data_IF_912315926812
#
_entry.id   IF_912315926812
#
_cell.length_a   1.000
_cell.length_b   1.000
_cell.length_c   1.000
_cell.angle_alpha   90.00
_cell.angle_beta   90.00
_cell.angle_gamma   90.00
#
_symmetry.space_group_name_H-M   'P 1'
#
loop_
_entity.id
_entity.type
_entity.pdbx_description
1 polymer ?
#
# COMPACT_ATOMS: atom_id res chain seq x y z
N UNK A 1 -12.00 16.46 25.42
CA UNK A 1 -12.06 15.51 25.33
C UNK A 1 -11.70 15.33 23.81
N UNK A 2 -10.25 14.85 23.13
CA UNK A 2 -10.90 14.99 21.86
C UNK A 2 -11.43 13.52 21.57
N UNK A 3 -12.45 12.89 20.74
CA UNK A 3 -13.39 11.65 20.55
C UNK A 3 -12.03 11.02 19.86
N UNK A 4 -11.80 9.98 20.34
CA UNK A 4 -10.60 9.38 19.04
C UNK A 4 -10.91 8.65 18.14
N UNK A 5 -10.17 9.15 16.74
CA UNK A 5 -10.78 8.79 15.53
C UNK A 5 -10.63 6.92 15.31
N UNK A 6 -11.65 6.40 15.58
CA UNK A 6 -11.47 4.57 15.03
C UNK A 6 -10.37 4.22 13.69
N UNK A 7 -10.18 3.33 14.22
CA UNK A 7 -9.64 2.72 13.27
C UNK A 7 -9.97 2.25 12.13
N UNK A 8 -11.52 1.90 12.23
CA UNK A 8 -12.80 1.11 11.20
C UNK A 8 -13.87 2.01 11.55
N UNK A 9 -14.78 2.57 10.92
CA UNK A 9 -16.01 2.22 11.16
C UNK A 9 -17.08 1.57 10.31
N UNK A 10 -16.32 0.96 9.31
CA UNK A 10 -17.41 -0.17 8.50
C UNK A 10 -16.96 -1.26 9.41
N UNK A 11 -17.69 -2.49 9.74
CA UNK A 11 -17.63 -3.60 10.51
C UNK A 11 -17.86 -5.02 9.38
N UNK A 12 -17.80 -6.04 9.51
CA UNK A 12 -18.46 -7.45 8.47
C UNK A 12 -18.11 -8.55 9.44
N UNK A 13 -19.21 -8.97 9.90
CA UNK A 13 -18.76 -10.15 11.00
C UNK A 13 -19.52 -12.01 9.57
N UNK A 14 -19.13 -12.78 10.32
CA UNK A 14 -19.82 -14.06 9.72
C UNK A 14 -20.95 -14.74 10.72
N UNK A 15 -21.76 -14.78 10.54
CA UNK A 15 -22.93 -15.06 10.82
C UNK A 15 -22.80 -16.24 11.80
N UNK A 16 -21.87 -17.20 11.23
CA UNK A 16 -21.83 -18.73 12.27
C UNK A 16 -21.08 -18.50 13.41
N UNK A 17 -20.14 -17.72 13.40
CA UNK A 17 -19.55 -17.55 14.98
C UNK A 17 -19.31 -15.91 15.39
N UNK A 18 -20.05 -14.58 14.82
CA UNK A 18 -19.77 -13.54 14.75
C UNK A 18 -18.69 -12.92 15.10
N UNK A 19 -17.88 -13.73 14.20
CA UNK A 19 -16.08 -12.97 13.93
C UNK A 19 -16.07 -12.28 13.36
N UNK A 20 -15.18 -10.89 13.29
CA UNK A 20 -15.22 -10.10 11.98
C UNK A 20 -14.12 -10.74 11.20
N UNK A 21 -14.41 -10.94 9.79
CA UNK A 21 -13.92 -11.12 8.55
C UNK A 21 -13.44 -10.14 7.62
N UNK A 22 -14.03 -8.65 7.94
CA UNK A 22 -13.54 -7.62 7.05
C UNK A 22 -13.82 -6.29 8.10
N UNK A 23 -13.05 -5.33 7.19
CA UNK A 23 -13.67 -4.07 7.75
C UNK A 23 -13.14 -2.92 7.27
N UNK A 24 -13.23 -1.64 7.08
CA UNK A 24 -12.34 -0.81 6.77
C UNK A 24 -12.38 0.84 7.57
N UNK A 25 -11.94 1.50 7.31
CA UNK A 25 -12.30 3.72 7.63
C UNK A 25 -12.39 3.88 6.34
N UNK A 26 -14.16 4.12 5.70
CA UNK A 26 -14.95 4.75 5.07
C UNK A 26 -14.57 6.04 5.45
N UNK A 27 -14.51 6.91 4.45
CA UNK A 27 -14.21 8.29 4.04
C UNK A 27 -15.23 8.69 3.47
N UNK A 28 -15.94 8.09 3.35
CA UNK A 28 -17.58 8.26 1.37
C UNK A 28 -16.84 8.11 0.35
N UNK A 29 -17.64 7.46 -0.64
CA UNK A 29 -17.54 7.07 -1.85
C UNK A 29 -17.01 6.04 -2.27
N UNK A 30 -16.93 4.83 -1.66
CA UNK A 30 -16.61 3.38 -1.48
C UNK A 30 -18.42 2.65 -1.75
N UNK A 31 -18.15 2.29 -3.21
CA UNK A 31 -19.80 1.46 -3.68
C UNK A 31 -20.03 0.39 -2.73
N UNK A 32 -21.37 -0.24 -2.35
CA UNK A 32 -21.37 -1.56 -1.99
C UNK A 32 -20.51 -2.33 -3.07
N UNK A 33 -20.67 -2.49 -3.95
CA UNK A 33 -19.91 -3.26 -5.06
C UNK A 33 -18.50 -3.01 -5.11
N UNK A 34 -17.83 -2.19 -5.16
CA UNK A 34 -16.40 -1.69 -4.64
C UNK A 34 -15.54 -2.60 -3.70
N UNK A 35 -16.75 -2.71 -2.29
CA UNK A 35 -16.70 -3.38 -1.24
C UNK A 35 -16.53 -4.56 -0.81
N UNK A 36 -17.41 -4.89 -1.82
CA UNK A 36 -17.95 -6.39 -2.00
C UNK A 36 -16.42 -7.56 -2.72
N UNK A 37 -15.91 -7.02 -3.63
CA UNK A 37 -14.70 -7.20 -4.27
C UNK A 37 -13.62 -7.02 -3.40
N UNK A 38 -13.44 -6.24 -2.88
CA UNK A 38 -12.28 -6.33 -1.77
C UNK A 38 -12.44 -7.18 -0.54
N UNK A 39 -14.06 -7.69 -0.09
CA UNK A 39 -14.15 -8.34 0.69
C UNK A 39 -13.85 -10.31 0.02
N UNK A 40 -14.19 -10.46 -1.49
CA UNK A 40 -13.73 -11.43 -1.75
C UNK A 40 -11.98 -11.42 -2.38
N UNK A 41 -11.23 -10.58 -2.29
CA UNK A 41 -10.12 -10.15 -2.36
C UNK A 41 -9.56 -10.98 -1.37
N UNK A 42 -10.23 -10.88 0.01
CA UNK A 42 -9.13 -11.49 1.41
C UNK A 42 -10.50 -12.55 2.64
N UNK A 43 -11.27 -12.96 1.21
CA UNK A 43 -12.59 -13.83 2.18
C UNK A 43 -13.02 -14.94 1.06
N UNK A 44 -12.87 -16.64 1.02
CA UNK A 44 -13.11 -17.74 0.45
C UNK A 44 -14.55 -17.69 1.10
N UNK A 45 -15.23 -17.74 0.45
CA UNK A 45 -17.18 -17.94 0.51
C UNK A 45 -17.68 -19.28 -0.09
N UNK A 46 -18.03 -20.14 0.24
CA UNK A 46 -17.78 -21.55 -0.77
C UNK A 46 -19.60 -21.46 -1.50
N UNK A 47 -19.89 -20.29 -0.85
CA UNK A 47 -21.57 -19.96 -1.50
C UNK A 47 -21.94 -18.80 -1.76
N UNK A 48 -22.86 -18.71 -2.91
CA UNK A 48 -24.14 -17.16 -2.73
C UNK A 48 -23.57 -16.62 -1.78
N UNK A 49 -23.63 -15.50 -1.57
CA UNK A 49 -23.62 -14.52 -0.23
C UNK A 49 -24.01 -12.67 -0.32
N UNK A 50 -24.56 -12.22 0.72
CA UNK A 50 -24.41 -11.20 0.64
C UNK A 50 -24.86 -10.20 1.93
N UNK A 51 -24.54 -8.75 2.27
CA UNK A 51 -24.26 -8.47 3.57
C UNK A 51 -25.57 -7.39 3.71
N UNK A 52 -25.59 -8.26 5.07
CA UNK A 52 -26.82 -7.33 5.82
C UNK A 52 -26.78 -6.55 6.77
N UNK A 53 -27.18 -4.97 7.25
CA UNK A 53 -27.10 -5.04 8.47
C UNK A 53 -26.93 -5.43 9.34
N UNK A 54 -26.13 -5.38 9.88
CA UNK A 54 -25.83 -6.14 11.46
C UNK A 54 -26.76 -5.47 12.84
N UNK A 55 -26.81 -6.02 13.64
CA UNK A 55 -27.54 -6.03 15.10
C UNK A 55 -26.02 -5.76 16.25
N UNK A 56 -26.24 -4.65 17.08
CA UNK A 56 -25.33 -4.47 18.08
C UNK A 56 -25.16 -5.46 19.05
N UNK A 57 -26.28 -6.43 18.99
CA UNK A 57 -26.44 -7.46 20.63
C UNK A 57 -25.48 -8.46 20.52
N UNK A 58 -24.74 -9.35 19.37
CA UNK A 58 -24.18 -10.67 19.27
C UNK A 58 -23.46 -10.60 17.93
N UNK A 59 -23.36 -9.69 17.12
CA UNK A 59 -22.51 -9.50 15.55
C UNK A 59 -22.94 -10.50 14.33
N UNK A 60 -24.02 -11.16 14.60
CA UNK A 60 -24.60 -12.26 14.00
C UNK A 60 -25.98 -12.08 13.65
N UNK A 61 -27.35 -11.50 13.90
CA UNK A 61 -28.19 -11.04 13.73
C UNK A 61 -28.60 -10.33 12.51
N UNK A 62 -29.50 -10.62 12.03
CA UNK A 62 -29.77 -9.07 10.74
C UNK A 62 -30.53 -8.47 11.45
N UNK A 63 -30.17 -6.99 10.74
CA UNK A 63 -30.83 -5.48 11.35
C UNK A 63 -31.92 -4.81 10.26
N UNK A 64 -31.60 -5.57 9.24
CA UNK A 64 -32.21 -4.69 8.00
C UNK A 64 -32.32 -5.67 6.88
N UNK A 65 -32.53 -5.27 5.74
CA UNK A 65 -32.81 -5.36 4.43
C UNK A 65 -31.65 -6.22 3.70
N UNK A 66 -31.48 -7.32 2.72
CA UNK A 66 -30.01 -7.21 2.19
C UNK A 66 -29.46 -6.04 1.00
N UNK A 67 -28.48 -5.65 1.29
CA UNK A 67 -27.65 -4.96 0.35
C UNK A 67 -27.38 -5.55 -0.93
N UNK A 68 -27.60 -4.52 -1.93
CA UNK A 68 -27.57 -5.12 -3.64
C UNK A 68 -25.93 -5.36 -4.12
N UNK A 69 -25.61 -6.75 -4.23
CA UNK A 69 -24.02 -6.69 -4.03
C UNK A 69 -23.49 -6.11 -5.82
N UNK A 70 -24.30 -5.52 -6.36
CA UNK A 70 -24.48 -4.75 -7.22
C UNK A 70 -24.10 -3.00 -7.34
N UNK A 71 -24.40 -2.68 -6.42
CA UNK A 71 -25.27 -1.63 -6.50
C UNK A 71 -24.06 -0.79 -6.10
N UNK A 72 -23.87 0.44 -7.21
CA UNK A 72 -23.04 1.62 -6.77
C UNK A 72 -23.30 2.65 -5.65
N UNK A 73 -24.38 2.31 -5.40
CA UNK A 73 -24.44 3.31 -3.76
C UNK A 73 -23.57 3.02 -2.82
N UNK A 74 -23.33 3.92 -1.93
CA UNK A 74 -22.07 3.83 -0.98
C UNK A 74 -22.45 3.17 0.59
N UNK A 75 -21.79 2.40 0.82
CA UNK A 75 -21.31 1.64 1.69
C UNK A 75 -21.51 2.68 3.11
N UNK A 76 -22.42 2.87 4.01
CA UNK A 76 -22.28 3.51 4.86
C UNK A 76 -21.19 2.62 6.58
N UNK A 77 -20.48 3.84 7.46
CA UNK A 77 -20.36 3.13 8.45
C UNK A 77 -21.74 2.19 9.22
N UNK A 78 -21.49 1.67 9.50
CA UNK A 78 -21.83 0.34 10.34
C UNK A 78 -21.27 -1.26 10.48
N UNK A 79 -22.14 -1.77 11.13
CA UNK A 79 -22.00 -3.05 11.30
C UNK A 79 -23.02 -3.93 10.10
N UNK A 80 -22.05 -4.83 9.58
CA UNK A 80 -22.82 -5.81 8.57
C UNK A 80 -22.30 -6.95 9.11
N UNK A 81 -23.30 -8.36 8.75
CA UNK A 81 -22.86 -9.64 8.29
C UNK A 81 -23.03 -10.13 6.89
N UNK A 82 -22.55 -11.16 6.47
CA UNK A 82 -22.57 -11.79 5.58
C UNK A 82 -23.24 -13.42 6.21
N UNK A 83 -23.91 -13.19 5.56
CA UNK A 83 -25.26 -14.62 5.21
C UNK A 83 -24.79 -15.01 4.06
N UNK A 84 -26.16 -16.22 4.18
CA UNK A 84 -26.04 -16.66 2.22
C UNK A 84 -27.08 -15.98 1.40
N UNK A 85 -27.06 -16.12 0.75
CA UNK A 85 -28.20 -15.42 -0.77
C UNK A 85 -29.60 -16.07 -0.57
N UNK A 86 -29.65 -17.14 0.25
CA UNK A 86 -30.86 -17.97 -0.11
C UNK A 86 -31.11 -18.57 0.78
N UNK A 87 -32.41 -18.04 2.17
CA UNK A 87 -32.00 -18.29 3.43
C UNK A 87 -32.39 -19.53 4.03
N UNK A 88 -32.47 -20.67 2.93
CA UNK A 88 -32.76 -22.22 3.38
C UNK A 88 -31.58 -22.91 2.91
N UNK A 89 -30.18 -22.25 2.78
CA UNK A 89 -28.46 -22.46 3.41
C UNK A 89 -28.13 -22.72 4.54
N UNK A 90 -27.18 -23.86 4.75
CA UNK A 90 -26.99 -24.00 6.22
C UNK A 90 -25.65 -23.05 6.26
N UNK A 91 -25.43 -22.70 7.73
CA UNK A 91 -24.43 -22.09 8.15
C UNK A 91 -23.34 -21.99 7.58
N UNK A 92 -23.15 -20.53 7.05
CA UNK A 92 -22.08 -19.94 6.48
C UNK A 92 -20.89 -20.04 6.79
N UNK A 93 -20.36 -20.99 6.02
CA UNK A 93 -18.51 -21.09 6.24
C UNK A 93 -17.95 -19.66 5.54
N UNK A 94 -16.99 -18.71 6.51
CA UNK A 94 -16.17 -17.91 5.89
C UNK A 94 -14.65 -18.07 6.73
N UNK A 95 -13.75 -17.86 5.03
CA UNK A 95 -12.89 -18.20 5.41
C UNK A 95 -11.51 -17.22 4.83
N UNK A 96 -10.82 -16.87 5.65
CA UNK A 96 -9.60 -15.72 5.29
C UNK A 96 -8.71 -16.47 4.53
N UNK A 97 -8.03 -15.24 3.64
CA UNK A 97 -7.11 -15.98 2.42
C UNK A 97 -5.64 -16.41 3.21
N UNK A 98 -5.16 -16.92 2.86
CA UNK A 98 -3.71 -17.21 3.52
C UNK A 98 -2.78 -15.49 3.40
N UNK A 99 -2.91 -15.04 2.82
CA UNK A 99 -2.37 -13.92 2.36
C UNK A 99 -1.98 -12.74 3.35
N UNK A 100 -0.53 -12.35 3.19
CA UNK A 100 -0.76 -11.61 4.25
C UNK A 100 0.30 -10.01 3.36
N UNK A 101 -0.24 -8.55 3.87
CA UNK A 101 0.50 -7.55 3.62
C UNK A 101 2.16 -7.84 3.57
N UNK A 102 2.58 -7.28 2.85
CA UNK A 102 4.13 -7.26 3.10
C UNK A 102 4.81 -6.29 3.71
N UNK A 103 5.97 -6.51 4.47
CA UNK A 103 6.66 -5.63 5.47
C UNK A 103 7.46 -4.76 4.08
N UNK A 104 7.43 -3.26 4.38
CA UNK A 104 8.59 -2.53 3.68
C UNK A 104 9.36 -1.80 4.84
N UNK A 105 10.39 -2.16 4.28
CA UNK A 105 11.82 -1.31 4.64
C UNK A 105 11.30 0.73 3.99
N UNK A 106 11.97 0.88 5.72
CA UNK A 106 11.61 2.37 5.85
C UNK A 106 12.51 2.75 4.78
N UNK A 107 11.80 3.81 3.89
CA UNK A 107 12.62 4.56 2.65
C UNK A 107 13.44 5.63 2.98
N UNK A 108 13.44 6.21 4.31
CA UNK A 108 14.01 7.18 4.63
C UNK A 108 15.46 7.04 4.46
N UNK A 109 16.24 7.93 3.82
CA UNK A 109 17.81 7.32 3.75
C UNK A 109 18.50 8.15 4.72
N UNK A 110 18.59 7.54 5.80
CA UNK A 110 19.16 7.67 6.72
C UNK A 110 20.96 7.73 6.75
N UNK A 111 21.48 7.13 5.65
CA UNK A 111 22.92 7.38 5.50
C UNK A 111 22.62 8.18 4.12
N UNK A 112 23.99 9.44 4.29
CA UNK A 112 23.54 10.55 3.70
C UNK A 112 24.14 10.09 2.24
N UNK A 113 24.18 9.43 1.55
CA UNK A 113 24.37 8.98 0.56
C UNK A 113 23.08 9.64 -0.92
N UNK A 114 23.47 10.88 -1.85
CA UNK A 114 22.91 11.53 -2.78
C UNK A 114 21.98 10.60 -3.31
N UNK A 115 20.49 11.01 -3.00
CA UNK A 115 19.33 10.82 -4.08
C UNK A 115 19.55 11.60 -5.33
N UNK A 116 21.01 11.09 -6.17
CA UNK A 116 20.86 12.20 -7.44
C UNK A 116 20.99 10.85 -8.38
N UNK A 117 20.75 9.68 -8.22
CA UNK A 117 20.39 8.69 -9.29
C UNK A 117 19.29 8.99 -10.44
N UNK A 118 19.88 8.10 -11.38
CA UNK A 118 18.89 8.59 -12.70
C UNK A 118 17.37 8.07 -12.50
N UNK A 119 16.66 7.22 -11.47
CA UNK A 119 15.29 7.37 -11.31
C UNK A 119 14.93 8.46 -10.70
N UNK A 120 15.41 9.07 -9.27
CA UNK A 120 14.94 10.03 -8.78
C UNK A 120 15.19 11.20 -9.29
N UNK A 121 16.23 11.60 -10.43
CA UNK A 121 16.05 13.02 -11.51
C UNK A 121 14.57 12.47 -12.43
N UNK A 122 14.11 11.17 -13.19
CA UNK A 122 13.30 10.94 -13.70
C UNK A 122 11.91 11.19 -13.53
N UNK A 123 11.98 10.72 -12.20
CA UNK A 123 10.35 10.92 -11.42
C UNK A 123 10.07 12.57 -11.14
N UNK A 124 11.53 13.08 -11.00
CA UNK A 124 11.26 14.62 -10.40
C UNK A 124 10.91 15.86 -11.35
N UNK A 125 11.47 15.06 -12.69
CA UNK A 125 11.54 15.87 -13.66
C UNK A 125 9.76 15.83 -14.47
N UNK A 126 9.51 14.10 -14.25
CA UNK A 126 8.16 13.96 -14.88
C UNK A 126 6.86 14.63 -13.69
N UNK A 127 7.39 14.32 -12.65
CA UNK A 127 6.20 14.70 -11.71
C UNK A 127 5.48 15.90 -11.44
N UNK A 128 6.68 16.90 -11.47
CA UNK A 128 6.83 17.86 -10.05
C UNK A 128 5.82 18.68 -9.71
N UNK A 129 5.49 17.51 -8.70
CA UNK A 129 3.98 17.64 -7.50
C UNK A 129 3.61 16.41 -7.27
N UNK A 130 3.29 16.39 -6.09
CA UNK A 130 2.57 15.13 -5.11
C UNK A 130 1.95 14.52 -6.23
N UNK A 131 2.42 13.16 -6.39
CA UNK A 131 1.20 12.60 -7.27
C UNK A 131 -0.30 12.33 -6.58
N UNK A 132 -0.47 12.00 -5.25
CA UNK A 132 -1.71 12.06 -4.31
C UNK A 132 -2.31 13.30 -3.77
N UNK A 133 -1.79 14.10 -3.60
CA UNK A 133 -2.41 15.18 -3.03
C UNK A 133 -2.57 16.14 -4.37
N UNK A 134 -1.35 16.29 -5.31
CA UNK A 134 -2.14 17.41 -6.54
C UNK A 134 -0.79 18.73 -6.33
N UNK A 135 -0.52 18.48 -5.21
CA UNK A 135 0.32 19.88 -4.22
C UNK A 135 1.92 20.13 -5.40
N UNK A 136 2.26 21.00 -6.15
CA UNK A 136 2.86 21.71 -7.11
C UNK A 136 4.75 22.04 -6.24
N UNK A 137 5.48 21.54 -6.46
CA UNK A 137 6.30 21.89 -6.22
C UNK A 137 6.59 23.17 -6.71
N UNK A 138 7.53 24.19 -5.33
CA UNK A 138 7.39 25.35 -5.46
C UNK A 138 8.11 25.85 -6.45
N UNK A 139 8.40 26.73 -7.49
CA UNK A 139 9.15 27.30 -8.76
C UNK A 139 9.53 25.82 -9.60
N UNK A 140 8.69 24.70 -9.76
CA UNK A 140 8.48 23.93 -10.59
C UNK A 140 9.86 23.00 -10.65
N UNK A 141 10.16 22.37 -11.63
CA UNK A 141 11.05 21.36 -12.11
C UNK A 141 12.53 22.79 -11.90
N UNK A 142 12.26 23.74 -12.63
CA UNK A 142 13.45 24.81 -12.52
C UNK A 142 13.81 25.26 -11.48
N UNK A 143 13.30 25.30 -10.33
CA UNK A 143 13.69 25.58 -8.96
C UNK A 143 14.73 24.55 -8.40
N UNK A 144 14.65 23.53 -9.11
CA UNK A 144 15.35 21.77 -8.09
C UNK A 144 14.98 22.06 -6.91
N UNK A 145 14.28 22.82 -6.11
CA UNK A 145 13.77 22.63 -4.67
C UNK A 145 12.56 21.64 -4.91
N UNK A 146 13.24 20.05 -4.57
CA UNK A 146 12.32 19.13 -3.93
C UNK A 146 11.97 19.01 -2.61
N UNK A 147 12.08 19.86 -1.09
CA UNK A 147 12.16 19.65 0.03
C UNK A 147 10.48 19.39 0.08
N UNK A 148 10.56 18.71 1.00
CA UNK A 148 9.00 17.90 1.79
C UNK A 148 8.75 16.74 0.32
N UNK A 149 9.16 16.65 -0.91
CA UNK A 149 8.86 15.91 -1.61
C UNK A 149 10.02 14.91 -2.19
N UNK A 150 9.12 13.08 -2.06
CA UNK A 150 10.24 12.31 -1.81
C UNK A 150 9.85 11.44 -3.50
N UNK A 151 10.58 10.78 -3.76
CA UNK A 151 10.78 9.92 -4.85
C UNK A 151 10.12 8.21 -4.62
N UNK A 152 8.76 8.15 -4.18
CA UNK A 152 8.40 6.78 -3.95
C UNK A 152 8.69 5.67 -4.61
N UNK A 153 8.51 4.36 -4.67
CA UNK A 153 9.05 3.33 -5.14
C UNK A 153 7.23 2.51 -4.73
N UNK A 154 6.69 2.19 -6.00
CA UNK A 154 5.49 1.42 -5.51
C UNK A 154 5.56 -0.32 -5.00
N UNK A 155 6.89 -0.37 -5.64
CA UNK A 155 6.80 -1.83 -5.23
C UNK A 155 8.14 -1.96 -4.51
N UNK A 156 8.19 -2.40 -3.16
CA UNK A 156 8.83 -3.00 -2.06
C UNK A 156 10.71 -2.92 -2.90
N UNK A 157 11.32 -2.36 -2.50
CA UNK A 157 13.12 -3.06 -2.98
C UNK A 157 13.52 -4.12 -2.24
N UNK A 158 12.57 -4.32 -0.44
CA UNK A 158 13.37 -5.35 -0.28
C UNK A 158 12.81 -6.89 -0.19
N UNK A 159 11.87 -6.81 -1.46
CA UNK A 159 11.25 -8.04 -1.92
C UNK A 159 11.31 -8.41 -3.56
N UNK A 160 12.54 -8.22 -3.58
CA UNK A 160 13.24 -8.38 -4.93
C UNK A 160 13.00 -9.76 -5.16
N UNK A 161 13.26 -10.96 -4.07
CA UNK A 161 12.58 -12.16 -4.82
C UNK A 161 11.64 -12.68 -5.25
N UNK A 162 10.25 -11.84 -4.31
CA UNK A 162 8.75 -11.90 -4.51
C UNK A 162 8.76 -10.96 -6.48
N UNK A 163 9.75 -10.05 -6.53
CA UNK A 163 9.72 -9.32 -8.09
C UNK A 163 9.96 -10.43 -8.67
N UNK A 164 11.18 -11.10 -8.36
CA UNK A 164 11.41 -12.02 -9.69
C UNK A 164 10.83 -13.09 -9.22
N UNK A 165 10.47 -13.72 -8.51
CA UNK A 165 9.89 -15.31 -8.90
C UNK A 165 8.16 -15.11 -9.33
N UNK A 166 7.26 -13.75 -9.49
CA UNK A 166 6.47 -13.70 -9.64
C UNK A 166 6.23 -12.58 -11.16
N UNK A 167 7.59 -12.44 -11.60
CA UNK A 167 7.97 -12.22 -13.26
C UNK A 167 7.65 -11.17 -13.39
N UNK A 168 7.69 -9.99 -12.16
CA UNK A 168 6.95 -8.39 -12.52
C UNK A 168 7.28 -7.15 -13.31
N UNK A 169 8.68 -7.85 -13.85
CA UNK A 169 10.01 -7.44 -14.84
C UNK A 169 9.21 -7.31 -15.91
N UNK A 170 8.34 -8.28 -16.21
CA UNK A 170 7.07 -8.15 -17.37
C UNK A 170 6.07 -7.25 -17.77
N UNK A 171 5.89 -6.10 -16.09
CA UNK A 171 5.31 -4.96 -15.96
C UNK A 171 6.25 -3.60 -16.69
N UNK A 172 7.51 -3.55 -16.75
CA UNK A 172 8.29 -2.76 -16.85
C UNK A 172 8.26 -2.38 -19.01
N UNK A 173 8.37 -1.38 -19.21
CA UNK A 173 8.24 -0.58 -20.86
C UNK A 173 9.24 0.24 -20.89
N UNK A 174 10.02 0.83 -20.04
CA UNK A 174 10.38 1.69 -20.17
C UNK A 174 11.83 1.42 -20.71
N UNK A 175 12.20 2.23 -21.64
CA UNK A 175 13.14 1.58 -22.98
C UNK A 175 14.29 2.88 -22.07
N UNK A 176 14.38 3.47 -21.52
CA UNK A 176 15.70 4.24 -20.84
C UNK A 176 16.18 3.76 -19.43
N UNK A 177 15.87 2.56 -19.18
CA UNK A 177 16.70 1.87 -18.27
C UNK A 177 17.30 0.24 -18.74
N UNK A 178 18.52 0.20 -17.77
CA UNK A 178 19.32 -1.06 -18.12
C UNK A 178 18.45 -1.95 -18.34
N UNK A 179 18.97 -3.05 -18.82
CA UNK A 179 18.02 -4.76 -18.69
C UNK A 179 18.62 -4.76 -17.22
N UNK A 180 18.14 -5.49 -16.32
CA UNK A 180 18.70 -5.62 -14.45
C UNK A 180 18.14 -4.90 -13.71
N UNK A 181 18.06 -3.68 -14.34
CA UNK A 181 17.42 -2.63 -13.28
C UNK A 181 16.45 -2.50 -13.21
N UNK A 182 15.08 -2.59 -13.83
CA UNK A 182 13.64 -2.53 -13.61
C UNK A 182 12.85 -1.82 -12.59
N UNK A 183 14.11 -2.31 -11.05
CA UNK A 183 13.24 -1.70 -9.66
C UNK A 183 13.92 -0.21 -10.01
N UNK A 184 14.80 -0.17 -11.04
CA UNK A 184 14.82 1.77 -10.61
C UNK A 184 14.14 2.13 -11.85
N UNK A 185 13.32 1.33 -12.47
CA UNK A 185 12.40 2.37 -13.91
C UNK A 185 11.20 3.34 -13.64
N UNK A 186 11.53 4.43 -14.14
CA UNK A 186 10.55 5.53 -13.61
C UNK A 186 8.99 4.58 -13.35
N UNK A 187 8.49 3.98 -14.17
CA UNK A 187 7.18 3.42 -14.30
C UNK A 187 7.07 2.53 -12.28
N UNK A 188 8.15 2.54 -12.07
CA UNK A 188 8.39 1.59 -10.97
C UNK A 188 7.87 2.90 -9.75
N UNK A 189 8.09 4.18 -9.90
CA UNK A 189 7.82 4.69 -8.53
C UNK A 189 7.09 6.01 -9.29
N UNK A 190 6.80 7.07 -8.37
CA UNK A 190 6.37 8.30 -8.40
C UNK A 190 6.62 9.84 -7.32
N UNK A 191 6.37 11.22 -7.71
CA UNK A 191 6.57 12.33 -6.78
C UNK A 191 5.49 12.11 -5.87
N UNK A 192 6.13 12.14 -4.45
CA UNK A 192 5.14 12.51 -4.11
C UNK A 192 5.36 13.42 -2.01
N UNK A 193 4.79 14.37 -1.57
CA UNK A 193 5.04 14.86 -0.20
C UNK A 193 5.37 13.60 0.45
N UNK A 194 6.33 13.79 1.78
CA UNK A 194 7.09 12.73 2.28
C UNK A 194 6.03 12.36 3.25
N UNK A 195 4.87 12.72 3.80
CA UNK A 195 4.12 12.78 4.80
C UNK A 195 2.88 11.65 4.03
N UNK A 196 2.88 11.58 2.56
CA UNK A 196 2.27 10.75 1.59
C UNK A 196 3.34 9.59 1.37
N UNK A 197 4.57 9.96 1.36
CA UNK A 197 5.09 8.93 0.61
C UNK A 197 5.07 7.79 2.30
N UNK A 198 5.16 8.06 3.26
CA UNK A 198 5.00 7.47 4.68
C UNK A 198 4.02 6.58 4.18
N UNK A 199 2.75 6.89 4.25
CA UNK A 199 1.25 6.49 4.07
C UNK A 199 0.92 5.57 3.56
N UNK A 200 1.64 5.98 2.32
CA UNK A 200 1.65 4.95 1.00
C UNK A 200 2.63 3.88 1.38
N UNK A 201 4.00 3.73 1.68
CA UNK A 201 4.70 2.82 2.31
C UNK A 201 4.05 2.03 3.99
N UNK A 202 3.42 2.21 4.74
CA UNK A 202 2.82 1.54 5.26
C UNK A 202 1.37 1.20 5.10
N UNK A 203 0.78 0.98 3.95
CA UNK A 203 -0.13 0.84 2.49
C UNK A 203 -1.78 1.09 3.31
N UNK A 204 -1.27 2.73 3.81
CA UNK A 204 -2.79 3.60 4.64
C UNK A 204 -3.02 4.31 3.29
N UNK A 205 -2.60 4.47 2.43
CA UNK A 205 -3.24 5.04 1.20
C UNK A 205 -2.87 3.95 -0.10
N UNK A 206 -3.97 3.94 -0.87
CA UNK A 206 -4.04 3.31 -1.90
C UNK A 206 -4.18 3.65 -3.38
N UNK A 207 -3.88 3.40 -4.62
CA UNK A 207 -4.25 3.97 -6.02
C UNK A 207 -4.74 2.85 -6.59
N UNK A 208 -5.99 2.81 -7.19
CA UNK A 208 -6.91 1.97 -7.64
C UNK A 208 -6.93 2.12 -9.25
N UNK A 209 -6.28 1.67 -10.10
CA UNK A 209 -6.09 1.65 -11.32
C UNK A 209 -7.30 1.71 -11.96
N UNK A 210 -7.87 0.65 -11.65
CA UNK A 210 -9.06 -0.35 -12.03
C UNK A 210 -10.47 1.06 -12.15
N UNK A 211 -10.69 1.97 -11.16
CA UNK A 211 -11.38 2.83 -10.80
C UNK A 211 -10.85 4.28 -10.82
N UNK A 212 -10.31 4.18 -12.54
CA UNK A 212 -9.96 5.30 -13.06
C UNK A 212 -8.47 6.22 -12.17
N UNK A 213 -7.80 5.24 -11.65
CA UNK A 213 -6.52 5.75 -10.63
C UNK A 213 -7.11 6.42 -9.45
N UNK A 214 -8.38 6.11 -8.63
CA UNK A 214 -8.88 6.45 -7.40
C UNK A 214 -8.23 6.67 -6.39
N UNK A 215 -7.82 7.49 -5.41
CA UNK A 215 -6.97 7.33 -4.24
C UNK A 215 -8.12 6.93 -3.22
N UNK A 216 -7.50 5.61 -2.57
CA UNK A 216 -8.21 5.23 -0.91
C UNK A 216 -7.72 5.63 -0.32
N UNK A 217 -8.12 5.95 1.06
CA UNK A 217 -7.28 6.24 2.13
C UNK A 217 -8.35 5.41 2.97
N UNK A 218 -7.35 4.16 3.78
CA UNK A 218 -7.72 3.17 4.44
C UNK A 218 -7.95 3.66 6.44
N UNK A 219 -7.13 4.87 6.54
CA UNK A 219 -7.01 5.40 7.87
C UNK A 219 -7.95 6.71 8.55
N UNK A 220 -8.25 6.69 9.75
CA UNK A 220 -9.26 7.84 9.96
C UNK A 220 -8.59 9.08 10.06
N UNK A 221 -8.47 9.67 9.51
CA UNK A 221 -7.48 11.35 9.63
C UNK A 221 -8.61 12.38 9.15
N UNK A 222 -7.89 13.78 9.66
CA UNK A 222 -8.45 15.00 9.42
C UNK A 222 -8.97 15.09 7.74
N UNK A 223 -10.44 15.04 7.13
CA UNK A 223 -11.07 15.51 6.06
C UNK A 223 -10.29 16.26 5.08
N UNK A 224 -9.97 17.25 5.65
CA UNK A 224 -9.47 18.60 4.91
C UNK A 224 -8.04 17.99 4.41
N UNK A 225 -7.49 17.38 4.94
CA UNK A 225 -5.98 16.82 4.89
C UNK A 225 -5.78 15.46 4.07
N UNK A 226 -7.45 14.52 4.00
CA UNK A 226 -7.64 13.07 3.19
C UNK A 226 -7.33 13.25 1.57
N UNK A 227 -6.18 12.65 1.42
CA UNK A 227 -6.34 12.41 -0.41
C UNK A 227 -7.86 11.23 -0.49
N UNK A 228 -8.46 10.89 0.16
CA UNK A 228 -9.64 9.84 -0.24
C UNK A 228 -10.34 10.79 -1.54
N UNK A 229 -10.75 9.56 -2.66
CA UNK A 229 -11.52 9.94 -3.48
C UNK A 229 -11.28 10.97 -4.47
N UNK A 230 -9.80 11.75 -4.66
CA UNK A 230 -8.96 12.04 -5.25
C UNK A 230 -8.47 11.43 -6.30
N UNK A 231 -8.20 11.63 -7.18
CA UNK A 231 -7.30 10.53 -8.84
C UNK A 231 -5.96 11.17 -8.62
N UNK A 232 -5.30 10.21 -8.68
CA UNK A 232 -4.05 9.87 -8.70
C UNK A 232 -3.45 10.73 -9.59
N UNK A 233 -2.32 11.38 -9.73
CA UNK A 233 -2.53 12.50 -10.76
C UNK A 233 -1.14 11.49 -12.08
N UNK A 234 -1.29 11.80 -12.79
CA UNK A 234 -0.62 11.34 -13.92
C UNK A 234 -0.16 12.24 -15.20
N UNK A 235 0.97 12.70 -15.60
CA UNK A 235 1.57 13.22 -16.34
C UNK A 235 0.76 13.65 -17.72
N UNK A 236 -0.13 14.57 -18.04
CA UNK A 236 -0.85 14.48 -19.46
C UNK A 236 0.03 14.02 -20.63
N UNK A 237 -0.22 13.53 -21.90
CA UNK A 237 0.24 13.60 -22.88
C UNK A 237 1.55 12.73 -22.90
N UNK A 238 2.19 11.94 -21.93
CA UNK A 238 3.07 11.02 -21.82
C UNK A 238 2.86 9.83 -22.25
N UNK A 239 3.63 8.97 -22.91
CA UNK A 239 3.47 7.94 -23.17
C UNK A 239 3.76 7.01 -22.18
N UNK A 240 2.86 5.77 -22.19
CA UNK A 240 2.50 4.47 -21.12
C UNK A 240 3.57 3.93 -20.09
N UNK A 241 4.51 3.73 -21.08
CA UNK A 241 6.07 3.33 -21.12
C UNK A 241 6.97 4.28 -19.86
N UNK A 242 6.63 5.43 -20.00
CA UNK A 242 7.39 6.38 -18.93
C UNK A 242 6.38 7.12 -17.65
N UNK A 243 4.95 6.47 -17.29
CA UNK A 243 4.18 6.70 -16.01
C UNK A 243 3.52 5.67 -15.34
N UNK A 244 3.85 5.70 -13.87
CA UNK A 244 3.27 4.82 -13.12
C UNK A 244 2.55 3.28 -13.58
N UNK A 245 3.36 2.43 -13.39
CA UNK A 245 2.80 1.38 -14.31
C UNK A 245 1.52 0.93 -13.26
N UNK A 246 0.12 0.36 -13.80
CA UNK A 246 -1.13 0.21 -13.64
C UNK A 246 -1.02 -1.22 -12.81
N UNK A 247 -0.15 -2.10 -13.03
CA UNK A 247 -0.21 -3.43 -12.62
C UNK A 247 0.82 -3.69 -11.42
N UNK A 248 2.00 -2.72 -11.17
CA UNK A 248 2.12 -2.02 -9.95
C UNK A 248 0.89 -1.18 -8.77
N UNK A 249 0.88 -0.77 -9.40
CA UNK A 249 0.00 0.53 -8.59
C UNK A 249 -1.16 -0.84 -8.13
N UNK A 250 -1.64 -1.39 -8.76
CA UNK A 250 -2.76 -2.87 -8.33
C UNK A 250 -2.42 -3.74 -7.39
N UNK A 251 -0.70 -3.99 -7.74
CA UNK A 251 -0.68 -5.23 -6.16
C UNK A 251 -0.52 -4.40 -5.02
N UNK A 252 0.40 -3.11 -5.23
CA UNK A 252 0.30 -2.18 -3.77
C UNK A 252 -1.42 -2.03 -3.34
N UNK A 253 -2.33 -1.76 -4.33
CA UNK A 253 -3.52 -1.83 -3.66
C UNK A 253 -4.53 -2.89 -3.36
N UNK A 254 -4.24 -4.15 -3.51
CA UNK A 254 -4.63 -5.03 -2.91
C UNK A 254 -3.40 -4.92 -1.61
N UNK A 255 -2.26 -5.00 -1.59
CA UNK A 255 -1.37 -4.81 -0.16
C UNK A 255 -2.15 -4.06 1.02
N UNK A 256 -2.75 -2.86 0.14
CA UNK A 256 -3.77 -1.89 1.67
C UNK A 256 -4.86 -2.98 1.82
N UNK A 257 -5.66 -3.51 0.71
CA UNK A 257 -6.81 -4.19 1.12
C UNK A 257 -5.90 -5.08 1.97
N UNK A 258 -5.27 -5.91 2.18
CA UNK A 258 -5.04 -7.10 2.55
C UNK A 258 -4.75 -6.53 4.21
N UNK A 259 -3.87 -5.32 4.53
CA UNK A 259 -3.50 -5.21 5.06
C UNK A 259 -5.08 -3.86 6.47
N UNK A 260 -6.10 -3.59 5.72
CA UNK A 260 -7.13 -2.79 6.10
C UNK A 260 -8.50 -3.41 6.39
N UNK A 261 -8.44 -4.02 4.90
CA UNK A 261 -9.83 -4.76 5.04
C UNK A 261 -9.83 -6.38 5.87
N UNK A 262 -9.07 -7.15 5.70
CA UNK A 262 -8.84 -8.52 6.05
C UNK A 262 -9.23 -8.75 7.75
N UNK A 263 -10.15 -9.17 7.39
CA UNK A 263 -9.97 -10.02 9.45
C UNK A 263 -10.11 -9.01 10.88
N UNK A 264 -10.43 -9.35 11.92
CA UNK A 264 -10.57 -8.15 12.54
C UNK A 264 -8.99 -7.19 13.16
N UNK A 265 -9.52 -6.16 13.61
CA UNK A 265 -8.40 -5.08 13.38
C UNK A 265 -7.86 -5.47 14.62
N UNK A 266 -7.99 -5.92 15.50
CA UNK A 266 -7.28 -6.60 16.87
C UNK A 266 -6.26 -7.49 16.78
N UNK A 267 -6.66 -8.17 15.98
CA UNK A 267 -5.89 -9.86 15.62
C UNK A 267 -5.09 -9.76 15.07
N UNK A 268 -4.66 -8.93 14.24
CA UNK A 268 -3.56 -8.62 13.07
C UNK A 268 -2.18 -7.62 13.64
N UNK A 269 -2.73 -6.69 14.91
CA UNK A 269 -1.77 -5.66 14.79
C UNK A 269 -1.06 -5.43 16.20
N UNK A 270 0.01 -5.21 15.66
CA UNK A 270 1.24 -5.01 16.59
C UNK A 270 0.71 -3.87 17.83
N UNK A 271 1.62 -4.19 19.21
CA UNK A 271 1.20 -3.51 20.57
C UNK A 271 1.93 -2.58 20.14
N UNK A 272 2.45 -2.18 19.45
CA UNK A 272 3.25 -0.90 18.80
C UNK A 272 3.96 -0.84 17.54
N UNK A 273 3.54 0.24 16.64
CA UNK A 273 3.69 0.41 15.54
C UNK A 273 5.51 0.88 15.11
N UNK A 274 6.09 0.29 14.08
CA UNK A 274 7.41 0.18 14.06
C UNK A 274 7.63 1.91 13.85
N UNK A 275 8.16 2.78 15.10
CA UNK A 275 8.59 4.16 14.86
C UNK A 275 10.50 4.59 14.25
N UNK A 276 10.67 4.87 13.24
CA UNK A 276 11.82 5.17 12.41
C UNK A 276 12.37 5.82 13.13
N UNK A 277 12.16 6.87 13.88
CA UNK A 277 13.00 7.81 14.74
C UNK A 277 13.37 6.69 16.37
N UNK A 278 12.62 6.11 16.72
CA UNK A 278 12.68 5.45 18.25
C UNK A 278 13.36 4.16 17.55
N UNK A 279 12.85 3.24 16.58
CA UNK A 279 13.75 2.15 16.21
C UNK A 279 15.14 1.83 15.53
N UNK A 280 15.09 2.75 15.32
CA UNK A 280 16.08 3.11 13.89
C UNK A 280 17.22 4.41 14.79
N UNK A 281 17.07 4.94 15.58
CA UNK A 281 17.29 5.81 16.27
C UNK A 281 18.54 6.05 16.67
N UNK A 282 19.24 6.53 17.78
CA UNK A 282 20.81 6.09 18.56
C UNK A 282 20.19 5.47 19.91
N UNK A 283 20.78 3.80 20.19
CA UNK A 283 20.41 3.33 20.85
C UNK A 283 18.85 2.40 20.73
N UNK A 284 18.24 2.90 19.84
CA UNK A 284 16.59 2.02 19.34
C UNK A 284 16.82 0.51 18.89
N UNK A 285 17.79 0.59 18.01
CA UNK A 285 18.32 -1.04 17.19
C UNK A 285 19.46 -1.48 17.92
N UNK A 286 18.78 -2.13 19.14
CA UNK A 286 19.12 -3.47 20.37
C UNK A 286 18.26 -4.48 20.20
N UNK A 287 19.02 -5.72 19.65
CA UNK A 287 18.72 -6.60 19.82
C UNK A 287 18.69 -7.16 21.47
N UNK A 288 19.85 -6.96 21.90
CA UNK A 288 20.07 -7.47 23.16
C UNK A 288 18.94 -7.44 24.49
N UNK A 289 18.58 -6.46 24.44
CA UNK A 289 17.33 -5.81 25.81
C UNK A 289 15.70 -6.13 25.81
N UNK A 290 15.55 -7.10 24.16
CA UNK A 290 14.09 -7.53 24.13
C UNK A 290 13.41 -6.62 23.76
N UNK A 291 13.97 -5.72 23.15
CA UNK A 291 13.42 -4.45 22.40
C UNK A 291 12.37 -4.82 21.60
N UNK A 292 11.42 -3.75 21.15
CA UNK A 292 10.26 -3.74 19.78
C UNK A 292 11.05 -4.81 18.97
N UNK A 293 12.66 -5.47 18.50
CA UNK A 293 12.84 -6.35 17.28
C UNK A 293 12.76 -7.59 17.58
N UNK A 294 12.32 -8.22 18.76
CA UNK A 294 12.58 -8.80 19.23
C UNK A 294 11.10 -9.53 19.28
N UNK A 295 10.30 -9.10 18.75
CA UNK A 295 8.79 -9.45 18.27
C UNK A 295 8.48 -9.92 17.20
N UNK A 296 7.44 -10.57 16.78
CA UNK A 296 7.21 -11.22 15.46
C UNK A 296 7.53 -10.06 14.66
N UNK A 297 6.53 -9.01 14.38
CA UNK A 297 7.04 -7.57 13.47
C UNK A 297 7.86 -7.14 13.62
N UNK A 298 8.63 -7.31 14.65
CA UNK A 298 10.43 -6.56 14.32
C UNK A 298 10.70 -7.50 13.69
N UNK A 299 10.85 -8.39 13.76
CA UNK A 299 11.74 -9.49 13.43
C UNK A 299 11.54 -9.41 11.55
N UNK A 300 10.43 -9.27 11.03
CA UNK A 300 10.16 -9.25 9.81
C UNK A 300 10.14 -7.64 9.42
N UNK A 301 10.23 -6.86 9.95
CA UNK A 301 10.62 -5.70 9.81
C UNK A 301 12.13 -5.42 10.14
N UNK A 302 13.22 -6.53 10.58
CA UNK A 302 14.17 -6.36 10.66
C UNK A 302 14.73 -6.60 9.24
N UNK A 303 14.26 -7.84 8.67
CA UNK A 303 14.56 -8.59 7.64
C UNK A 303 14.06 -7.48 6.42
N UNK A 304 13.21 -7.21 6.35
CA UNK A 304 12.86 -5.62 5.45
C UNK A 304 13.67 -4.71 5.42
N UNK A 305 14.23 -4.09 6.40
CA UNK A 305 15.14 -3.13 6.67
C UNK A 305 16.67 -3.68 5.97
N UNK A 306 17.20 -4.71 6.63
CA UNK A 306 18.21 -5.10 6.14
C UNK A 306 18.23 -5.58 4.32
N UNK A 307 17.44 -6.29 3.82
CA UNK A 307 17.27 -6.70 2.60
C UNK A 307 17.06 -5.21 1.81
N UNK A 308 16.30 -4.18 1.88
CA UNK A 308 16.56 -2.89 1.84
C UNK A 308 17.78 -2.25 1.83
N UNK A 309 18.42 -2.35 2.77
CA UNK A 309 19.51 -1.64 2.86
C UNK A 309 20.72 -2.20 1.96
N UNK A 310 20.67 -3.53 1.83
CA UNK A 310 21.98 -4.20 1.44
C UNK A 310 21.29 -4.52 -0.36
N UNK A 311 20.08 -4.12 -0.47
CA UNK A 311 19.92 -4.13 -2.54
C UNK A 311 20.53 -2.66 -2.59
N UNK A 312 20.53 -1.57 -1.62
CA UNK A 312 21.01 -0.64 -2.01
C UNK A 312 22.74 -0.70 -2.16
N UNK A 313 23.17 -1.08 -1.65
CA UNK A 313 24.75 -1.85 -1.36
C UNK A 313 24.84 -2.65 -3.03
N UNK A 314 24.54 -3.20 -3.21
CA UNK A 314 24.84 -4.35 -4.26
C UNK A 314 24.48 -3.73 -5.59
N UNK A 315 23.37 -2.74 -5.53
CA UNK A 315 23.38 -1.94 -6.49
C UNK A 315 24.40 -1.02 -6.90
N UNK A 316 24.90 -0.34 -5.77
CA UNK A 316 26.00 0.25 -5.92
C UNK A 316 27.33 0.09 -6.94
N UNK A 317 27.69 -0.87 -6.33
CA UNK A 317 28.55 -2.05 -6.53
C UNK A 317 28.55 -2.39 -7.94
N UNK A 318 27.70 -3.05 -8.40
CA UNK A 318 27.44 -3.51 -9.64
C UNK A 318 27.57 -2.16 -10.81
N UNK A 319 27.00 -0.87 -10.34
CA UNK A 319 27.14 -0.02 -10.94
C UNK A 319 28.66 0.91 -11.65
N UNK A 320 29.43 0.44 -10.18
CA UNK A 320 30.72 0.59 -10.28
C UNK A 320 31.46 -0.66 -11.73
N UNK A 321 30.67 -1.43 -11.47
CA UNK A 321 31.70 -2.61 -11.87
C UNK A 321 31.45 -2.48 -13.82
N UNK A 322 29.51 -2.29 -13.86
CA UNK A 322 29.20 -1.97 -15.52
C UNK A 322 30.02 -0.17 -15.63
N UNK A 323 30.72 0.13 -14.99
CA UNK A 323 31.33 1.78 -15.82
C UNK A 323 32.61 1.29 -15.51
N UNK A 324 33.54 0.09 -14.93
CA UNK A 324 34.54 0.27 -15.26
C UNK A 324 34.64 -0.93 -16.92
N UNK A 325 34.20 -1.64 -16.77
CA UNK A 325 33.95 -2.76 -18.31
C UNK A 325 33.42 -1.70 -19.84
N UNK A 326 32.75 -0.49 -18.86
CA UNK A 326 32.45 -0.04 -20.25
C UNK A 326 33.67 1.00 -20.57
N UNK A 327 34.08 1.44 -19.80
CA UNK A 327 35.72 2.36 -20.15
C UNK A 327 37.17 1.18 -20.66
N UNK A 328 36.82 -0.12 -20.20
CA UNK A 328 38.06 -0.80 -20.98
C UNK A 328 37.74 -1.22 -22.17
N UNK A 329 36.73 -1.06 -22.63
CA UNK A 329 35.67 -1.71 -24.20
C UNK A 329 35.80 -0.67 -24.76
N UNK A 330 36.00 0.74 -24.73
CA UNK A 330 36.32 2.17 -25.37
C UNK A 330 37.80 2.23 -25.52
N UNK A 331 38.92 1.45 -25.14
CA UNK A 331 40.05 1.95 -24.94
C UNK A 331 40.80 0.32 -25.88
N UNK A 332 39.73 -0.59 -26.47
CA UNK A 332 40.38 -1.62 -27.40
C UNK A 332 40.08 -1.65 -28.39
#
# INVERSE_FOLDING_TARGET
MEEEIPKRNVHVFSASDGKEVAGFFQHGGVSISTFVKWINDVCYIPVDWTLYPCQFDNNRAIGGEALDSTSTGEIQPGRYVIQPATPESEQISVFLTPDTPRARAFSGNYTYTPDDTNFVKRIRSRDARCCITGERVPGGVASRNYTGFEAAHIFPLNETDIWNGLGYKRFIQDDEIDPGFELNSIQQGFLCSSTEHRLFGEYSIGVNPADGYRIYDFVGRDPSRSPHGKFFYRKPGLEQRYLPSPELLRDHFHQCILRHVKGAAEATEPERYFDPDIDLGAGGFNLVTGSWWSSSNGKKQLEAELAGRLWGVVNAQNRLQSSSDQQESQQS
#
